data_IF_026969675044
#
_entry.id   IF_026969675044
#
_cell.length_a   1.000
_cell.length_b   1.000
_cell.length_c   1.000
_cell.angle_alpha   90.00
_cell.angle_beta   90.00
_cell.angle_gamma   90.00
#
_symmetry.space_group_name_H-M   'P 1'
#
loop_
_entity.id
_entity.type
_entity.pdbx_description
1 polymer ?
#
# COMPACT_ATOMS: atom_id res chain seq x y z
N UNK A 1 -2.90 -27.29 -4.44
CA UNK A 1 -1.31 -26.82 -4.49
C UNK A 1 -1.04 -25.66 -5.05
N UNK A 2 0.12 -25.28 -4.23
CA UNK A 2 0.40 -23.65 -4.11
C UNK A 2 0.40 -22.90 -5.39
N UNK A 3 -0.12 -21.62 -5.21
CA UNK A 3 0.19 -20.80 -6.01
C UNK A 3 0.70 -19.55 -4.86
N UNK A 4 2.08 -19.12 -5.35
CA UNK A 4 2.61 -18.08 -4.51
C UNK A 4 2.26 -16.51 -4.88
N UNK A 5 1.52 -15.69 -4.06
CA UNK A 5 1.28 -14.49 -3.89
C UNK A 5 2.66 -13.96 -4.64
N UNK A 6 2.87 -13.92 -5.88
CA UNK A 6 4.65 -13.15 -6.53
C UNK A 6 4.56 -11.82 -6.04
N UNK A 7 5.58 -11.74 -4.80
CA UNK A 7 6.65 -10.56 -4.79
C UNK A 7 7.32 -10.08 -6.25
N UNK A 8 6.18 -9.26 -6.63
CA UNK A 8 6.65 -8.53 -7.92
C UNK A 8 6.53 -6.94 -7.77
N UNK A 9 7.56 -6.39 -6.75
CA UNK A 9 8.40 -5.47 -7.25
C UNK A 9 10.11 -5.79 -7.81
N UNK A 10 9.67 -5.69 -9.36
CA UNK A 10 11.03 -5.82 -9.90
C UNK A 10 11.26 -4.61 -10.00
N UNK A 11 12.68 -4.80 -9.49
CA UNK A 11 14.06 -3.84 -9.27
C UNK A 11 14.22 -4.41 -11.19
N UNK A 12 13.33 -3.36 -11.41
CA UNK A 12 13.64 -3.12 -13.42
C UNK A 12 15.40 -2.53 -13.25
N UNK A 13 16.24 -2.94 -14.09
CA UNK A 13 17.88 -2.34 -14.33
C UNK A 13 17.98 -1.08 -14.06
N UNK A 14 18.30 -0.19 -13.38
CA UNK A 14 19.13 0.96 -13.34
C UNK A 14 19.90 1.07 -14.77
N UNK A 15 18.93 2.73 -15.50
CA UNK A 15 19.81 3.13 -16.49
C UNK A 15 20.90 3.93 -15.91
N UNK A 16 22.18 4.40 -16.52
CA UNK A 16 23.25 5.05 -16.15
C UNK A 16 23.18 6.37 -15.66
N UNK A 17 22.19 6.68 -15.31
CA UNK A 17 21.97 7.83 -15.01
C UNK A 17 21.64 7.96 -13.07
N UNK A 18 22.06 8.61 -12.33
CA UNK A 18 22.47 7.96 -10.41
C UNK A 18 20.35 8.21 -10.18
N UNK A 19 20.45 6.53 -9.53
CA UNK A 19 19.24 6.30 -9.45
C UNK A 19 18.16 6.63 -8.83
N UNK A 20 17.16 6.30 -8.45
CA UNK A 20 16.35 6.56 -6.84
C UNK A 20 17.01 7.33 -5.74
N UNK A 21 17.16 8.77 -5.37
CA UNK A 21 17.82 8.74 -4.07
C UNK A 21 17.20 7.94 -2.79
N UNK A 22 18.58 7.78 -1.88
CA UNK A 22 18.26 7.06 -0.92
C UNK A 22 16.99 6.83 0.08
N UNK A 23 16.42 8.44 0.00
CA UNK A 23 14.94 8.89 0.69
C UNK A 23 13.64 8.24 0.14
N UNK A 24 13.61 8.16 -1.33
CA UNK A 24 12.67 7.38 -2.31
C UNK A 24 12.72 5.73 -1.67
N UNK A 25 14.25 5.35 -2.51
CA UNK A 25 13.95 3.86 -1.69
C UNK A 25 14.18 3.54 -0.07
N UNK A 26 14.26 4.13 0.59
CA UNK A 26 13.65 4.27 2.26
C UNK A 26 11.93 4.33 2.20
N UNK A 27 11.33 5.03 1.64
CA UNK A 27 9.83 5.04 1.54
C UNK A 27 9.03 4.11 0.71
N UNK A 28 9.56 3.45 -0.53
CA UNK A 28 9.35 2.55 -1.13
C UNK A 28 9.51 1.23 -0.21
N UNK A 29 10.45 1.16 0.82
CA UNK A 29 10.78 -0.03 1.78
C UNK A 29 9.79 0.05 2.71
N UNK A 30 9.52 1.29 3.27
CA UNK A 30 8.79 1.27 4.14
C UNK A 30 7.03 0.79 3.88
N UNK A 31 6.72 1.77 2.33
CA UNK A 31 5.23 1.33 1.78
C UNK A 31 5.31 -0.42 1.49
N UNK A 32 6.84 -1.38 1.13
CA UNK A 32 6.36 -2.53 0.99
C UNK A 32 6.34 -3.22 2.51
N UNK A 33 6.63 -2.75 3.14
CA UNK A 33 6.54 -3.05 4.96
C UNK A 33 5.24 -2.90 5.25
N UNK A 34 4.63 -1.59 5.43
CA UNK A 34 3.30 -1.61 5.52
C UNK A 34 2.56 -2.18 4.67
N UNK A 35 2.56 -2.50 3.36
CA UNK A 35 1.59 -3.53 2.54
C UNK A 35 1.79 -4.93 3.20
N UNK A 36 2.92 -5.47 3.64
CA UNK A 36 3.05 -6.93 3.98
C UNK A 36 2.00 -7.16 5.47
N UNK A 37 2.36 -6.27 6.09
CA UNK A 37 1.58 -5.91 7.20
C UNK A 37 -0.09 -5.86 7.32
N UNK A 38 -0.59 -5.04 6.49
CA UNK A 38 -1.87 -5.50 5.71
C UNK A 38 -2.62 -6.36 5.27
N UNK A 39 -1.54 -7.06 4.63
CA UNK A 39 -2.04 -7.94 3.62
C UNK A 39 -2.14 -9.29 4.72
N UNK A 40 -1.03 -9.67 5.59
CA UNK A 40 -1.49 -10.51 6.90
C UNK A 40 -2.60 -10.12 7.56
N UNK A 41 -2.78 -8.99 8.13
CA UNK A 41 -4.16 -8.74 9.34
C UNK A 41 -5.35 -8.74 8.12
N UNK A 42 -5.16 -8.83 6.99
CA UNK A 42 -6.49 -8.75 6.00
C UNK A 42 -6.48 -10.53 5.89
N UNK A 43 -5.62 -11.60 5.99
CA UNK A 43 -5.71 -12.88 5.96
C UNK A 43 -6.69 -13.27 7.16
N UNK A 44 -5.65 -12.76 8.75
CA UNK A 44 -6.36 -12.85 9.66
C UNK A 44 -7.25 -12.47 10.33
N UNK A 45 -7.87 -11.69 9.73
CA UNK A 45 -9.27 -10.88 9.52
C UNK A 45 -10.12 -12.08 8.74
N UNK A 46 -9.87 -12.14 7.82
CA UNK A 46 -10.59 -13.40 7.37
C UNK A 46 -10.98 -14.52 7.63
N UNK A 47 -9.85 -14.86 8.40
CA UNK A 47 -9.86 -16.37 9.27
C UNK A 47 -10.38 -16.53 10.49
N UNK A 48 -10.81 -15.11 10.89
CA UNK A 48 -11.50 -14.48 12.06
C UNK A 48 -12.39 -14.54 11.66
N UNK A 49 -13.05 -14.40 10.38
CA UNK A 49 -14.80 -13.90 10.43
C UNK A 49 -15.47 -14.45 10.78
N UNK A 50 -15.30 -16.11 10.77
CA UNK A 50 -16.79 -17.07 11.38
C UNK A 50 -17.07 -16.79 12.63
N UNK A 51 -15.91 -16.75 13.53
CA UNK A 51 -16.13 -16.55 15.02
C UNK A 51 -16.87 -14.99 14.98
N UNK A 52 -16.61 -14.13 14.89
CA UNK A 52 -16.92 -12.79 14.81
C UNK A 52 -18.18 -12.65 14.44
N UNK A 53 -18.52 -13.26 13.32
CA UNK A 53 -19.82 -13.33 13.36
C UNK A 53 -20.74 -13.92 13.82
N UNK A 54 -20.52 -15.14 14.52
CA UNK A 54 -21.17 -16.05 15.79
C UNK A 54 -21.30 -15.06 17.13
N UNK A 55 -20.01 -14.35 17.47
CA UNK A 55 -20.27 -13.36 18.62
C UNK A 55 -21.36 -12.18 17.96
N UNK A 56 -21.21 -11.96 16.57
CA UNK A 56 -22.40 -10.76 16.67
C UNK A 56 -23.63 -11.30 16.54
N UNK A 57 -23.69 -12.59 16.82
CA UNK A 57 -25.26 -13.00 16.63
C UNK A 57 -25.95 -13.36 18.10
N UNK A 58 -24.47 -13.77 19.08
CA UNK A 58 -24.96 -14.06 20.22
C UNK A 58 -25.12 -12.41 21.37
N UNK A 59 -23.94 -11.35 20.83
CA UNK A 59 -23.83 -10.29 22.01
C UNK A 59 -23.99 -9.26 21.15
N UNK A 60 -24.26 -8.75 19.99
CA UNK A 60 -24.65 -8.37 18.86
C UNK A 60 -23.37 -7.32 18.33
N UNK A 61 -23.40 -6.36 17.64
CA UNK A 61 -22.65 -5.93 16.84
C UNK A 61 -21.44 -5.04 17.33
N UNK A 62 -21.30 -5.15 18.93
CA UNK A 62 -20.20 -4.25 19.30
C UNK A 62 -19.22 -5.02 19.41
N UNK A 63 -19.35 -6.42 19.26
CA UNK A 63 -18.73 -7.66 19.22
C UNK A 63 -17.58 -7.55 18.03
N UNK A 64 -18.09 -6.94 17.05
CA UNK A 64 -17.30 -6.53 15.40
C UNK A 64 -16.16 -5.42 15.85
N UNK A 65 -16.20 -4.45 16.49
CA UNK A 65 -15.46 -3.66 16.98
C UNK A 65 -14.72 -3.67 17.73
N UNK A 66 -15.07 -4.89 18.60
CA UNK A 66 -13.74 -5.56 19.94
C UNK A 66 -12.90 -6.35 19.39
N UNK A 67 -13.36 -7.00 18.06
CA UNK A 67 -12.55 -7.86 17.41
C UNK A 67 -11.30 -7.30 17.46
N UNK A 68 -10.22 -8.03 17.36
CA UNK A 68 -8.53 -7.28 17.89
C UNK A 68 -8.57 -7.23 16.59
N UNK A 69 -8.42 -8.12 15.49
CA UNK A 69 -8.49 -8.61 14.22
C UNK A 69 -8.71 -7.59 13.50
N UNK A 70 -10.25 -7.10 13.38
CA UNK A 70 -10.65 -6.21 13.03
C UNK A 70 -9.88 -4.88 13.10
N UNK A 71 -9.51 -4.44 14.59
CA UNK A 71 -8.42 -3.31 14.83
C UNK A 71 -7.37 -3.49 14.29
N UNK A 72 -6.72 -4.41 14.38
CA UNK A 72 -5.60 -4.71 13.67
C UNK A 72 -5.41 -4.54 11.96
N UNK A 73 -6.38 -5.08 11.50
CA UNK A 73 -6.20 -4.69 9.64
C UNK A 73 -6.94 -3.55 9.62
N UNK A 74 -7.57 -2.34 10.40
CA UNK A 74 -7.64 -1.00 10.22
C UNK A 74 -6.74 -0.49 10.30
N UNK A 75 -5.73 -0.47 11.25
CA UNK A 75 -4.18 -0.26 11.64
C UNK A 75 -3.71 -0.17 10.48
N UNK A 76 -2.97 -1.38 10.11
CA UNK A 76 -2.04 -1.84 9.04
C UNK A 76 -2.79 -1.25 7.39
N UNK A 77 -4.28 -1.10 7.77
CA UNK A 77 -4.52 -0.07 6.57
C UNK A 77 -4.06 1.14 6.60
N UNK A 78 -4.35 1.72 7.73
CA UNK A 78 -3.99 2.95 8.06
C UNK A 78 -2.40 3.39 7.50
N UNK A 79 -1.86 2.41 8.26
CA UNK A 79 -0.30 2.75 7.98
C UNK A 79 0.14 2.64 6.56
N UNK A 80 -0.04 1.30 5.87
CA UNK A 80 0.08 1.21 4.50
C UNK A 80 -0.69 2.33 3.56
N UNK A 81 -1.54 2.75 3.72
CA UNK A 81 -2.13 4.66 3.75
C UNK A 81 -1.25 5.73 3.54
N UNK A 82 -0.83 5.26 4.86
CA UNK A 82 0.33 6.59 4.93
C UNK A 82 1.67 6.78 4.77
N UNK A 83 2.30 5.36 3.86
CA UNK A 83 3.21 4.94 3.54
C UNK A 83 3.22 5.69 2.02
N UNK A 84 1.98 4.84 1.24
CA UNK A 84 1.82 5.39 0.24
C UNK A 84 2.07 6.99 -0.11
N UNK A 85 1.00 7.63 0.60
CA UNK A 85 0.74 9.06 0.56
C UNK A 85 1.95 9.89 0.89
N UNK A 86 3.17 9.04 1.84
CA UNK A 86 4.47 9.85 2.03
C UNK A 86 5.30 9.40 0.91
N UNK A 87 5.02 8.41 -0.26
CA UNK A 87 6.20 8.28 -1.11
C UNK A 87 5.80 8.97 -2.19
N UNK A 88 4.27 9.66 -2.27
CA UNK A 88 3.76 10.13 -3.39
C UNK A 88 3.86 11.75 -3.02
N UNK A 89 4.19 12.71 -1.54
CA UNK A 89 4.26 13.88 -1.71
C UNK A 89 5.53 14.01 -2.29
N UNK A 90 6.82 13.70 -2.56
CA UNK A 90 8.47 14.33 -2.82
C UNK A 90 7.83 14.29 -4.49
N UNK A 91 8.40 15.51 -5.23
CA UNK A 91 8.72 15.30 -6.57
C UNK A 91 9.92 14.41 -7.06
N UNK A 92 9.26 13.53 -7.54
CA UNK A 92 10.00 12.54 -8.75
C UNK A 92 11.13 12.85 -9.25
N UNK A 93 12.52 13.03 -9.56
CA UNK A 93 13.22 13.79 -10.02
C UNK A 93 14.07 13.05 -11.06
N UNK A 94 13.91 11.36 -11.34
CA UNK A 94 13.75 10.51 -12.42
C UNK A 94 12.65 9.37 -12.69
N UNK A 95 12.93 8.85 -13.68
CA UNK A 95 11.94 7.73 -13.99
C UNK A 95 11.74 6.98 -13.17
N UNK A 96 13.28 6.36 -12.18
CA UNK A 96 12.94 5.03 -11.31
C UNK A 96 11.95 5.83 -9.68
N UNK A 97 12.20 6.83 -9.38
CA UNK A 97 11.50 7.66 -8.66
C UNK A 97 9.65 7.71 -8.86
N UNK A 98 9.91 8.40 -10.56
CA UNK A 98 7.96 8.15 -11.07
C UNK A 98 7.71 6.78 -10.54
N UNK A 99 8.71 5.75 -11.22
CA UNK A 99 8.13 4.14 -11.08
C UNK A 99 7.50 4.22 -9.82
N UNK A 100 8.49 4.29 -8.29
CA UNK A 100 8.32 3.75 -7.42
C UNK A 100 6.62 4.53 -6.66
N UNK A 101 6.37 5.50 -7.41
CA UNK A 101 5.25 7.14 -6.91
C UNK A 101 4.16 6.00 -8.09
N UNK A 102 4.53 5.49 -9.01
CA UNK A 102 2.98 5.23 -9.69
C UNK A 102 2.91 3.28 -9.05
N UNK A 103 3.86 2.96 -8.53
CA UNK A 103 3.98 1.78 -7.47
C UNK A 103 2.89 1.92 -6.38
N UNK A 104 3.26 3.17 -6.05
CA UNK A 104 2.53 3.26 -4.71
C UNK A 104 1.00 3.88 -4.85
N UNK A 105 0.58 4.68 -5.91
CA UNK A 105 -0.78 4.68 -6.11
C UNK A 105 -1.73 3.49 -6.84
N UNK A 106 -0.78 2.38 -7.54
CA UNK A 106 -1.36 1.47 -7.98
C UNK A 106 -1.86 0.71 -6.73
N UNK A 107 -1.20 0.25 -5.40
CA UNK A 107 -1.13 -0.25 -3.96
C UNK A 107 -1.96 0.53 -3.70
N UNK A 108 -2.31 2.14 -3.28
CA UNK A 108 -3.60 3.15 -3.21
C UNK A 108 -4.95 2.38 -3.35
N UNK A 109 -4.88 2.04 -4.71
CA UNK A 109 -6.33 2.10 -5.35
C UNK A 109 -6.69 0.66 -5.00
N UNK A 110 -5.61 -0.04 -5.80
CA UNK A 110 -6.14 -1.85 -5.67
C UNK A 110 -6.12 -2.24 -4.20
N UNK A 111 -5.17 -1.87 -3.42
CA UNK A 111 -5.19 -3.12 -2.62
C UNK A 111 -5.80 -2.15 -1.30
N UNK A 112 -5.74 -0.74 -0.62
CA UNK A 112 -5.87 -0.10 -0.01
C UNK A 112 -7.51 0.61 0.06
N UNK A 113 -7.86 0.51 -0.93
CA UNK A 113 -9.54 0.87 -1.41
C UNK A 113 -9.91 1.85 -0.95
N UNK A 114 -8.86 2.87 -1.93
CA UNK A 114 -8.77 4.54 -2.05
C UNK A 114 -9.87 5.01 -2.82
N UNK A 115 -10.25 6.08 -1.37
CA UNK A 115 -11.51 7.05 -2.47
C UNK A 115 -10.38 7.39 -3.34
N UNK A 116 -12.19 7.57 -4.61
CA UNK A 116 -12.19 8.48 -5.71
C UNK A 116 -11.67 9.35 -5.29
N UNK A 117 -10.53 10.10 -5.98
CA UNK A 117 -9.85 11.31 -5.80
C UNK A 117 -8.34 11.41 -4.88
N UNK A 118 -7.48 9.88 -5.49
CA UNK A 118 -5.87 9.79 -4.62
C UNK A 118 -5.49 11.47 -5.54
N UNK A 119 -5.41 10.22 -7.14
CA UNK A 119 -4.72 10.82 -8.44
C UNK A 119 -5.38 12.08 -8.44
N UNK A 120 -6.03 12.59 -7.89
CA UNK A 120 -6.48 14.27 -8.08
C UNK A 120 -5.32 15.06 -6.92
N UNK A 121 -5.23 14.53 -6.09
CA UNK A 121 -4.11 14.90 -4.81
C UNK A 121 -2.97 14.99 -5.12
N UNK A 122 -2.58 13.52 -6.15
CA UNK A 122 -1.50 13.30 -6.71
C UNK A 122 -1.48 13.05 -7.86
N UNK A 123 -1.40 13.79 -9.04
CA UNK A 123 -1.47 13.64 -10.23
C UNK A 123 -0.57 13.48 -10.36
N UNK A 124 -0.47 12.17 -11.74
CA UNK A 124 1.46 11.71 -11.99
C UNK A 124 1.71 12.91 -12.20
N UNK A 125 3.38 13.12 -11.93
CA UNK A 125 4.13 14.13 -12.39
C UNK A 125 4.38 14.15 -13.55
N UNK A 126 4.00 15.73 -14.24
CA UNK A 126 3.86 16.04 -15.10
C UNK A 126 4.98 15.22 -15.66
N UNK A 127 5.14 14.42 -17.06
CA UNK A 127 6.23 13.56 -17.72
C UNK A 127 6.74 14.98 -17.74
N UNK A 128 8.89 14.55 -17.85
CA UNK A 128 9.20 15.30 -18.47
C UNK A 128 9.49 15.15 -19.42
N UNK A 129 9.25 16.16 -20.07
CA UNK A 129 8.74 16.89 -21.35
C UNK A 129 9.63 17.64 -21.63
N UNK A 130 11.09 17.61 -22.05
CA UNK A 130 11.59 18.03 -22.15
C UNK A 130 13.23 17.39 -21.80
N UNK A 131 13.66 17.35 -23.57
CA UNK A 131 14.89 16.59 -23.91
C UNK A 131 14.27 15.08 -24.37
N UNK A 132 13.92 14.78 -25.57
CA UNK A 132 14.36 15.30 -26.72
C UNK A 132 13.25 15.93 -27.87
#
# INVERSE_FOLDING_TARGET
MKAAAASVLVVAGLPPDGGPRPEFMLLADKLEHAVVEFRRARIASRLARPRILEEIRSEGIGRFFAASEIRARSRARHAAQAAAETLCMPIAANDGEARFQEAALAVYENELGGSVGFRDRFPPSRRHRGCE
#
